data_IF_241024175847
#
_entry.id   IF_241024175847
#
_cell.length_a   1.000
_cell.length_b   1.000
_cell.length_c   1.000
_cell.angle_alpha   90.00
_cell.angle_beta   90.00
_cell.angle_gamma   90.00
#
_symmetry.space_group_name_H-M   'P 1'
#
loop_
_entity.id
_entity.type
_entity.pdbx_description
1 polymer ?
#
# COMPACT_ATOMS: atom_id res chain seq x y z
N UNK A 1 -2.71 -4.95 14.11
CA UNK A 1 -2.44 -4.63 15.06
C UNK A 1 -3.74 -3.67 15.72
N UNK A 2 -4.81 -4.74 16.47
CA UNK A 2 -5.86 -3.76 16.92
C UNK A 2 -5.79 -2.63 17.90
N UNK A 3 -6.82 -1.33 17.95
CA UNK A 3 -6.81 -0.58 18.83
C UNK A 3 -7.99 -0.10 18.78
N UNK A 4 -8.45 -0.23 20.18
CA UNK A 4 -9.63 0.38 20.55
C UNK A 4 -9.44 1.70 21.50
N UNK A 5 -9.93 2.98 21.02
CA UNK A 5 -10.08 3.93 22.14
C UNK A 5 -11.29 4.18 22.40
N UNK A 6 -11.75 4.71 23.29
CA UNK A 6 -12.78 4.75 24.52
C UNK A 6 -12.85 6.63 24.62
N UNK A 7 -13.72 7.12 24.00
CA UNK A 7 -13.87 9.21 24.70
C UNK A 7 -15.09 9.09 24.70
N UNK A 8 -15.83 10.05 26.22
CA UNK A 8 -16.90 10.16 26.34
C UNK A 8 -16.44 11.82 25.73
N UNK A 9 -17.46 12.09 24.64
CA UNK A 9 -18.20 13.60 24.15
C UNK A 9 -19.44 13.74 24.16
N UNK A 10 -19.91 15.06 23.96
CA UNK A 10 -21.67 15.45 23.75
C UNK A 10 -21.63 15.40 22.42
N UNK A 11 -22.13 15.05 21.69
CA UNK A 11 -23.12 15.59 20.41
C UNK A 11 -24.59 16.59 20.59
N UNK A 12 -24.72 17.49 19.75
CA UNK A 12 -25.99 18.26 19.77
C UNK A 12 -26.81 17.30 19.39
N UNK A 13 -28.16 17.35 19.69
CA UNK A 13 -29.55 16.91 18.94
C UNK A 13 -29.93 17.11 17.92
N UNK A 14 -29.41 18.43 17.27
CA UNK A 14 -29.53 18.46 15.88
C UNK A 14 -28.89 18.02 14.72
N UNK A 15 -27.46 16.85 15.31
CA UNK A 15 -26.89 16.08 14.35
C UNK A 15 -27.88 15.09 13.78
N UNK A 16 -28.68 14.50 14.89
CA UNK A 16 -29.85 13.60 14.37
C UNK A 16 -30.64 13.97 13.23
N UNK A 17 -31.09 14.79 12.99
CA UNK A 17 -31.84 15.12 12.32
C UNK A 17 -31.08 15.49 10.91
N UNK A 18 -30.03 15.21 10.78
CA UNK A 18 -29.33 14.98 9.47
C UNK A 18 -28.76 16.11 8.59
N UNK A 19 -29.87 17.60 9.00
CA UNK A 19 -29.69 18.59 8.15
C UNK A 19 -28.55 19.33 9.01
N UNK A 20 -27.67 20.17 7.89
CA UNK A 20 -26.90 20.97 8.31
C UNK A 20 -27.24 22.10 8.71
N UNK A 21 -27.79 22.59 8.72
CA UNK A 21 -28.73 24.09 9.28
C UNK A 21 -28.58 24.08 11.02
N UNK A 22 -29.16 22.77 11.12
CA UNK A 22 -29.66 22.05 12.28
C UNK A 22 -28.27 21.52 13.60
N UNK A 23 -27.18 21.19 12.98
CA UNK A 23 -26.37 20.56 13.46
C UNK A 23 -25.70 20.98 14.82
N UNK A 24 -25.56 22.32 15.20
CA UNK A 24 -24.84 22.89 16.23
C UNK A 24 -26.21 23.15 17.05
N UNK A 25 -27.75 22.94 16.61
CA UNK A 25 -29.15 23.58 17.54
C UNK A 25 -29.66 22.29 18.50
N UNK A 26 -29.67 22.64 20.01
CA UNK A 26 -30.22 22.15 20.66
C UNK A 26 -29.14 21.53 21.60
N UNK A 27 -29.92 20.17 22.85
CA UNK A 27 -29.42 20.63 23.94
C UNK A 27 -27.89 19.11 23.62
N UNK A 28 -27.10 19.33 24.47
CA UNK A 28 -25.88 18.20 24.45
C UNK A 28 -26.24 17.04 24.94
N UNK A 29 -26.43 15.61 24.03
CA UNK A 29 -26.48 14.76 24.36
C UNK A 29 -24.94 14.14 24.62
N UNK A 30 -24.64 13.21 25.98
CA UNK A 30 -23.75 12.56 26.15
C UNK A 30 -23.52 11.27 25.56
N UNK A 31 -22.92 11.32 24.13
CA UNK A 31 -22.47 9.71 23.48
C UNK A 31 -21.35 8.58 24.12
N UNK A 32 -21.35 7.79 23.85
CA UNK A 32 -20.62 6.77 24.02
C UNK A 32 -20.41 6.66 22.01
N UNK A 33 -18.61 6.66 21.69
CA UNK A 33 -18.36 6.06 20.52
C UNK A 33 -17.14 5.03 20.70
N UNK A 34 -16.88 4.60 20.09
CA UNK A 34 -15.85 3.07 19.83
C UNK A 34 -14.77 3.06 18.44
N UNK A 35 -14.20 4.06 18.62
CA UNK A 35 -13.09 3.51 17.47
C UNK A 35 -12.15 2.57 17.77
N UNK A 36 -12.02 1.94 16.18
CA UNK A 36 -12.01 0.46 16.07
C UNK A 36 -10.88 0.43 14.81
N UNK A 37 -9.35 0.65 14.98
CA UNK A 37 -8.79 0.59 14.16
C UNK A 37 -7.44 -0.57 13.63
N UNK A 38 -7.62 -1.71 12.34
CA UNK A 38 -6.38 -2.00 12.12
C UNK A 38 -5.66 -1.90 11.34
N UNK A 39 -4.47 -2.15 11.27
CA UNK A 39 -3.24 -1.72 10.11
C UNK A 39 -2.57 -3.45 10.23
N UNK A 40 -2.52 -3.66 8.53
CA UNK A 40 -2.07 -4.57 7.84
C UNK A 40 -1.12 -4.28 7.26
N UNK A 41 0.37 -4.71 7.66
CA UNK A 41 1.22 -3.89 6.77
C UNK A 41 1.83 -5.47 6.22
N UNK A 42 2.32 -5.62 4.59
CA UNK A 42 2.66 -6.15 4.03
C UNK A 42 3.89 -6.02 3.52
N UNK A 43 5.22 -6.35 3.18
CA UNK A 43 6.14 -6.44 2.79
C UNK A 43 6.23 -7.11 1.34
N UNK A 44 6.28 -6.30 0.11
CA UNK A 44 6.25 -7.10 -1.43
C UNK A 44 7.43 -6.84 -1.96
N UNK A 45 8.41 -8.08 -2.70
CA UNK A 45 9.40 -7.76 -3.04
C UNK A 45 9.40 -8.49 -4.64
N UNK A 46 9.52 -7.24 -5.11
CA UNK A 46 9.40 -7.10 -7.13
C UNK A 46 11.01 -7.30 -7.76
N UNK A 47 10.89 -8.50 -8.45
CA UNK A 47 12.48 -8.83 -9.03
C UNK A 47 12.05 -8.70 -11.08
N UNK A 48 12.24 -7.30 -11.65
CA UNK A 48 12.27 -7.18 -12.89
C UNK A 48 13.48 -7.23 -14.09
N UNK A 49 13.02 -7.28 -15.01
CA UNK A 49 14.42 -7.46 -15.97
C UNK A 49 14.80 -6.41 -16.64
N UNK A 50 16.09 -5.83 -16.46
CA UNK A 50 15.81 -4.25 -16.77
C UNK A 50 17.42 -4.37 -17.70
N UNK A 51 17.35 -4.31 -18.81
CA UNK A 51 18.47 -4.22 -19.60
C UNK A 51 19.17 -5.20 -20.10
N UNK A 52 20.15 -5.86 -20.23
CA UNK A 52 21.07 -6.60 -20.36
C UNK A 52 21.52 -7.39 -19.34
N UNK A 53 20.93 -8.82 -19.50
CA UNK A 53 21.63 -9.67 -17.89
C UNK A 53 21.85 -8.16 -16.45
N UNK A 54 20.96 -8.11 -16.44
CA UNK A 54 20.64 -7.05 -15.31
C UNK A 54 18.99 -6.80 -15.04
N UNK A 55 19.16 -7.05 -13.58
CA UNK A 55 17.68 -7.08 -12.75
C UNK A 55 17.64 -5.93 -11.58
N UNK A 56 16.14 -5.34 -11.76
CA UNK A 56 15.53 -4.53 -10.54
C UNK A 56 14.97 -5.31 -9.55
N UNK A 57 15.35 -4.86 -8.44
CA UNK A 57 14.86 -5.09 -6.99
C UNK A 57 14.26 -4.40 -6.58
N UNK A 58 12.79 -3.93 -6.18
CA UNK A 58 11.96 -3.16 -5.87
C UNK A 58 11.66 -4.00 -4.52
N UNK A 59 11.55 -3.40 -2.75
CA UNK A 59 11.19 -3.83 -1.82
C UNK A 59 10.36 -2.43 -1.53
N UNK A 60 8.54 -2.89 -1.06
CA UNK A 60 7.66 -1.95 -1.19
C UNK A 60 6.92 -2.28 -0.16
N UNK A 61 6.55 -1.69 0.76
CA UNK A 61 5.54 -1.51 2.38
C UNK A 61 4.35 -1.35 1.61
N UNK A 62 3.44 -2.67 2.01
CA UNK A 62 1.80 -2.48 1.70
C UNK A 62 1.41 -2.16 2.48
N UNK A 63 0.86 -0.58 3.23
CA UNK A 63 0.06 -1.25 4.54
C UNK A 63 -1.84 -0.23 4.06
N UNK A 64 -2.33 -1.23 4.56
CA UNK A 64 -3.63 -1.91 4.96
C UNK A 64 -4.29 -1.08 6.08
N UNK A 65 -4.52 0.17 6.39
CA UNK A 65 -5.48 1.03 7.73
C UNK A 65 -6.91 0.96 7.59
N UNK A 66 -7.50 1.05 8.25
CA UNK A 66 -9.30 0.31 8.34
C UNK A 66 -9.44 0.60 9.27
N UNK A 67 -10.07 2.15 9.63
CA UNK A 67 -10.57 2.91 10.65
C UNK A 67 -11.72 2.84 10.82
N UNK A 68 -12.52 2.21 12.22
CA UNK A 68 -14.32 2.45 11.72
C UNK A 68 -14.53 3.30 13.60
N UNK A 69 -15.41 4.16 12.73
CA UNK A 69 -16.24 5.34 14.15
C UNK A 69 -17.15 4.43 14.23
N UNK A 70 -17.76 3.98 15.75
CA UNK A 70 -19.12 3.24 16.03
C UNK A 70 -19.81 4.26 16.65
N UNK A 71 -20.75 5.05 16.31
CA UNK A 71 -21.92 5.44 16.93
C UNK A 71 -23.41 4.76 17.35
N UNK A 72 -23.84 4.99 18.55
CA UNK A 72 -25.37 4.43 18.96
C UNK A 72 -26.04 4.52 17.51
N UNK A 73 -26.01 5.61 16.64
CA UNK A 73 -26.85 5.63 15.63
C UNK A 73 -26.55 5.61 14.01
N UNK A 74 -24.85 5.29 13.90
CA UNK A 74 -23.96 5.43 12.96
C UNK A 74 -22.94 4.59 13.13
N UNK A 75 -22.29 4.23 11.86
CA UNK A 75 -20.57 3.42 11.78
C UNK A 75 -20.64 3.70 11.12
N UNK A 76 -18.86 4.22 10.85
CA UNK A 76 -18.77 4.12 9.59
C UNK A 76 -16.90 3.87 9.54
N UNK A 77 -16.92 3.19 8.36
CA UNK A 77 -15.63 2.37 8.31
C UNK A 77 -15.18 3.29 7.17
N UNK A 78 -13.53 3.97 7.13
CA UNK A 78 -12.77 4.14 6.49
C UNK A 78 -11.42 3.17 5.77
N UNK A 79 -11.59 3.39 4.76
CA UNK A 79 -10.09 1.99 4.33
C UNK A 79 -9.13 3.15 3.87
N UNK A 80 -7.82 3.12 4.22
CA UNK A 80 -7.09 3.29 3.12
C UNK A 80 -5.26 2.42 2.91
N UNK A 81 -5.33 2.76 1.72
CA UNK A 81 -4.09 1.75 1.07
C UNK A 81 -3.15 2.90 0.79
N UNK A 82 -1.78 1.91 1.47
CA UNK A 82 -0.66 3.80 1.00
C UNK A 82 0.54 2.25 0.64
N UNK A 83 1.41 2.30 -0.79
CA UNK A 83 2.47 1.84 -0.85
C UNK A 83 3.37 2.79 -0.84
N UNK A 84 4.42 2.51 -0.05
CA UNK A 84 6.04 2.81 0.29
C UNK A 84 7.02 2.31 -0.39
N UNK A 85 7.68 2.39 -1.62
CA UNK A 85 9.03 2.14 -1.79
C UNK A 85 10.06 2.19 -0.92
N UNK A 86 10.84 0.97 -0.35
CA UNK A 86 11.87 0.97 0.54
C UNK A 86 12.58 1.34 0.29
N UNK A 87 12.85 0.19 -0.74
CA UNK A 87 14.37 -0.06 -1.64
C UNK A 87 14.06 -0.37 -3.17
N UNK A 88 15.16 0.30 -3.87
CA UNK A 88 15.42 -0.09 -5.49
C UNK A 88 16.61 -0.26 -5.54
N UNK A 89 16.86 -1.20 -6.09
CA UNK A 89 18.13 -1.54 -6.25
C UNK A 89 17.95 -2.45 -7.71
N UNK A 90 19.30 -1.88 -8.74
CA UNK A 90 19.91 -2.25 -9.65
C UNK A 90 21.16 -3.35 -9.40
N UNK A 91 20.65 -4.55 -9.69
CA UNK A 91 21.73 -6.12 -9.46
C UNK A 91 22.15 -6.23 -11.24
N UNK A 92 23.68 -5.66 -11.20
CA UNK A 92 24.53 -6.03 -12.36
C UNK A 92 24.55 -6.96 -12.76
N UNK A 93 24.66 -7.60 -13.81
CA UNK A 93 25.07 -8.60 -14.51
C UNK A 93 26.17 -8.51 -15.56
N UNK A 94 27.16 -9.28 -15.78
CA UNK A 94 27.95 -9.38 -16.63
C UNK A 94 27.71 -9.49 -18.09
N UNK A 95 27.76 -8.49 -18.55
CA UNK A 95 27.35 -8.63 -20.34
C UNK A 95 28.11 -9.62 -20.78
N UNK A 96 27.72 -10.26 -21.79
CA UNK A 96 28.94 -10.98 -22.49
C UNK A 96 29.25 -10.38 -23.59
N UNK A 97 30.53 -10.73 -24.11
CA UNK A 97 31.85 -9.96 -25.06
C UNK A 97 30.94 -9.76 -26.37
N UNK A 98 29.94 -11.09 -26.67
CA UNK A 98 29.52 -10.88 -28.09
C UNK A 98 27.77 -9.99 -28.43
N UNK A 99 27.74 -8.90 -27.64
CA UNK A 99 27.02 -8.20 -27.42
C UNK A 99 27.98 -6.97 -27.79
N UNK A 100 28.96 -6.79 -27.24
CA UNK A 100 29.69 -5.62 -27.44
C UNK A 100 30.02 -5.45 -28.66
N UNK A 101 30.35 -6.59 -29.66
CA UNK A 101 31.31 -6.93 -30.98
C UNK A 101 30.21 -6.17 -32.28
N UNK A 102 29.16 -5.83 -31.91
CA UNK A 102 27.99 -5.63 -33.13
C UNK A 102 28.01 -7.00 -34.23
N UNK A 103 27.07 -6.97 -34.91
CA UNK A 103 27.06 -8.17 -35.72
C UNK A 103 28.53 -7.79 -36.98
N UNK A 104 29.04 -7.95 -36.60
CA UNK A 104 30.13 -8.86 -37.33
C UNK A 104 30.07 -9.93 -37.74
N UNK A 105 29.96 -9.83 -39.17
CA UNK A 105 29.17 -11.13 -39.86
C UNK A 105 29.76 -12.49 -39.69
N UNK A 106 31.08 -12.59 -39.01
CA UNK A 106 31.72 -13.86 -38.56
C UNK A 106 31.79 -14.18 -37.38
N UNK A 107 29.99 -14.82 -37.30
CA UNK A 107 29.73 -16.16 -36.37
C UNK A 107 30.94 -17.18 -36.81
N UNK A 108 31.23 -17.39 -35.20
CA UNK A 108 32.18 -18.77 -35.43
C UNK A 108 30.98 -20.06 -35.34
N UNK A 109 31.61 -21.02 -35.86
CA UNK A 109 30.12 -22.28 -35.84
C UNK A 109 30.06 -22.67 -34.64
N UNK A 110 29.07 -22.78 -33.82
CA UNK A 110 28.61 -23.29 -32.44
C UNK A 110 28.13 -24.62 -33.09
N UNK A 111 29.34 -25.27 -32.79
CA UNK A 111 29.70 -26.94 -32.84
C UNK A 111 28.62 -27.48 -31.74
N UNK A 112 27.59 -28.05 -31.76
CA UNK A 112 26.59 -28.72 -30.94
C UNK A 112 27.12 -30.09 -31.32
N UNK A 113 27.60 -30.47 -30.37
CA UNK A 113 27.80 -32.24 -30.33
C UNK A 113 26.81 -32.56 -30.53
N UNK A 114 26.48 -33.60 -31.70
CA UNK A 114 25.98 -34.84 -31.70
C UNK A 114 26.17 -35.72 -31.46
N UNK A 115 25.75 -36.10 -29.94
CA UNK A 115 25.43 -37.60 -29.84
C UNK A 115 24.82 -38.78 -30.78
#
# INVERSE_FOLDING_TARGET
MNYAFYNLNSLTSGVISSNSLLSNLGPKIPVKFDLVGEVIINIETKITNYGINNAMMEISVNIELSEQVILPFVSKKIVYNVNIPIVIKLIQGTVPNYYFNGLSRNSPNVFIPME
#
